data_IF_175962623706
#
_entry.id   IF_175962623706
#
_cell.length_a   1.000
_cell.length_b   1.000
_cell.length_c   1.000
_cell.angle_alpha   90.00
_cell.angle_beta   90.00
_cell.angle_gamma   90.00
#
_symmetry.space_group_name_H-M   'P 1'
#
loop_
_entity.id
_entity.type
_entity.pdbx_description
1 polymer ?
#
# COMPACT_ATOMS: atom_id res chain seq x y z
N UNK A 1 -1.27 -1.32 13.62
CA UNK A 1 -0.97 -2.26 14.05
C UNK A 1 0.91 -2.16 14.23
N UNK A 2 1.45 -2.41 14.83
CA UNK A 2 2.96 -2.31 14.59
C UNK A 2 3.78 -3.73 15.03
N UNK A 3 4.49 -4.28 14.38
CA UNK A 3 5.25 -5.74 14.50
C UNK A 3 6.32 -5.68 13.96
N UNK A 4 7.56 -5.98 15.19
CA UNK A 4 8.60 -6.38 14.80
C UNK A 4 9.21 -7.92 14.55
N UNK A 5 9.47 -7.75 13.56
CA UNK A 5 9.97 -9.33 12.56
C UNK A 5 11.26 -9.23 13.03
N UNK A 6 11.65 -10.32 13.77
CA UNK A 6 13.24 -10.79 13.44
C UNK A 6 14.23 -11.74 12.47
N UNK A 7 13.30 -12.10 11.54
CA UNK A 7 13.63 -13.19 10.43
C UNK A 7 12.32 -13.10 9.46
N UNK A 8 12.51 -13.28 7.79
CA UNK A 8 14.23 -13.72 7.51
C UNK A 8 14.64 -12.05 7.34
N UNK A 9 16.60 -12.35 7.04
CA UNK A 9 16.84 -11.04 6.30
C UNK A 9 16.65 -10.80 5.06
N UNK A 10 16.27 -11.99 4.05
CA UNK A 10 15.75 -11.64 2.56
C UNK A 10 14.07 -12.21 2.42
N UNK A 11 13.33 -11.61 2.51
CA UNK A 11 11.66 -12.26 2.48
C UNK A 11 11.19 -12.79 1.16
N UNK A 12 10.17 -14.13 1.08
CA UNK A 12 9.96 -14.59 0.06
C UNK A 12 9.50 -13.53 -1.11
N UNK A 13 8.73 -12.74 -0.73
CA UNK A 13 8.38 -11.32 -1.59
C UNK A 13 8.98 -9.70 -1.27
N UNK A 14 9.82 -9.45 -2.24
CA UNK A 14 10.80 -8.66 -2.03
C UNK A 14 10.56 -7.71 -3.47
N UNK A 15 11.62 -6.51 -2.95
CA UNK A 15 12.50 -5.53 -4.14
C UNK A 15 13.55 -6.20 -4.03
N UNK A 16 13.88 -6.61 -5.64
CA UNK A 16 15.28 -5.94 -5.88
C UNK A 16 15.66 -5.23 -7.39
N UNK A 17 16.64 -4.81 -7.12
CA UNK A 17 17.08 -3.52 -8.22
C UNK A 17 18.86 -4.08 -9.01
N UNK A 18 18.66 -3.19 -9.74
CA UNK A 18 19.47 -3.33 -10.42
C UNK A 18 20.09 -1.98 -11.28
N UNK A 19 21.43 -1.48 -11.65
CA UNK A 19 21.65 -0.19 -12.28
C UNK A 19 20.72 0.07 -13.05
N UNK A 20 20.60 1.53 -13.69
CA UNK A 20 20.07 1.99 -14.52
C UNK A 20 18.27 1.93 -14.24
N UNK A 21 18.17 1.99 -13.08
CA UNK A 21 16.71 2.36 -12.79
C UNK A 21 15.41 1.17 -12.66
N UNK A 22 16.43 -0.07 -12.82
CA UNK A 22 15.93 -1.14 -12.79
C UNK A 22 15.58 -1.77 -11.70
N UNK A 23 14.22 -2.28 -10.97
CA UNK A 23 13.21 -2.39 -10.30
C UNK A 23 12.53 -3.97 -10.76
N UNK A 24 12.58 -5.09 -9.95
CA UNK A 24 11.99 -5.98 -10.05
C UNK A 24 10.88 -6.54 -8.72
N UNK A 25 10.17 -6.86 -8.68
CA UNK A 25 9.56 -7.54 -7.35
C UNK A 25 9.22 -9.10 -8.00
N UNK A 26 10.05 -9.72 -6.97
CA UNK A 26 9.93 -11.23 -7.26
C UNK A 26 9.23 -11.74 -5.86
N UNK A 27 8.76 -12.86 -5.98
CA UNK A 27 8.09 -13.95 -5.42
C UNK A 27 8.86 -15.22 -5.09
N UNK A 28 8.93 -16.17 -3.80
CA UNK A 28 9.77 -17.27 -4.34
C UNK A 28 11.27 -17.24 -4.95
N UNK A 29 11.31 -16.44 -5.48
CA UNK A 29 12.72 -16.42 -6.73
C UNK A 29 11.89 -15.57 -7.91
N UNK A 30 10.60 -16.18 -8.45
CA UNK A 30 9.56 -15.64 -9.70
C UNK A 30 9.90 -13.79 -9.41
N UNK A 31 10.12 -13.56 -10.92
CA UNK A 31 9.57 -12.00 -11.19
C UNK A 31 7.50 -11.94 -11.09
N UNK A 32 7.35 -11.06 -10.37
CA UNK A 32 6.22 -10.55 -10.60
C UNK A 32 5.83 -9.25 -11.24
N UNK A 33 6.60 -8.55 -10.56
CA UNK A 33 6.34 -7.21 -11.77
C UNK A 33 7.59 -6.33 -12.16
N UNK A 34 8.15 -6.29 -12.76
CA UNK A 34 8.96 -5.49 -13.20
C UNK A 34 8.68 -4.07 -13.76
N UNK A 35 9.71 -2.94 -13.00
CA UNK A 35 9.54 -2.03 -13.34
C UNK A 35 10.86 -1.13 -13.62
N UNK A 36 10.89 0.34 -14.55
CA UNK A 36 11.85 0.78 -14.85
C UNK A 36 11.25 2.29 -14.52
N UNK A 37 12.22 3.22 -14.00
CA UNK A 37 12.01 4.61 -13.82
C UNK A 37 12.34 5.24 -14.81
N UNK A 38 11.26 6.01 -15.15
CA UNK A 38 11.25 7.17 -16.63
C UNK A 38 12.49 7.68 -16.27
N UNK A 39 13.00 8.10 -17.50
CA UNK A 39 13.93 9.27 -17.87
C UNK A 39 14.16 10.82 -17.28
N UNK A 40 12.34 11.17 -17.39
CA UNK A 40 12.05 12.43 -16.92
C UNK A 40 11.76 12.43 -15.13
N UNK A 41 12.16 10.98 -14.60
CA UNK A 41 12.19 11.50 -13.25
C UNK A 41 10.46 11.01 -12.58
N UNK A 42 9.81 11.53 -13.29
CA UNK A 42 8.13 12.05 -13.27
C UNK A 42 7.49 10.52 -13.12
N UNK A 43 8.08 9.33 -12.90
CA UNK A 43 7.20 8.25 -13.04
C UNK A 43 8.13 6.77 -12.67
N UNK A 44 7.60 5.71 -13.07
CA UNK A 44 8.18 4.58 -13.59
C UNK A 44 7.14 3.79 -14.47
N UNK A 45 7.96 3.05 -15.65
CA UNK A 45 7.14 2.22 -16.41
C UNK A 45 7.10 0.96 -15.79
N UNK A 46 6.14 0.10 -15.61
CA UNK A 46 5.85 -1.22 -15.21
C UNK A 46 5.26 -2.37 -16.17
N UNK A 47 5.48 -3.49 -15.61
CA UNK A 47 4.61 -4.52 -16.28
C UNK A 47 4.65 -5.88 -15.65
N UNK A 48 3.30 -6.77 -15.54
CA UNK A 48 3.27 -7.22 -14.36
C UNK A 48 3.51 -8.87 -15.36
N UNK A 49 3.65 -10.01 -14.29
CA UNK A 49 4.12 -10.76 -15.55
C UNK A 49 2.95 -12.43 -15.34
N UNK A 50 1.81 -11.68 -14.58
CA UNK A 50 0.76 -12.35 -14.17
C UNK A 50 0.78 -14.03 -13.00
N UNK A 51 2.19 -13.77 -12.68
CA UNK A 51 2.68 -14.72 -11.37
C UNK A 51 2.41 -14.57 -10.33
N UNK A 52 1.80 -13.24 -9.76
CA UNK A 52 1.44 -13.30 -8.62
C UNK A 52 0.24 -13.98 -7.35
N UNK A 53 0.62 -14.66 -6.43
CA UNK A 53 -0.05 -15.30 -5.61
C UNK A 53 0.13 -14.53 -4.27
N UNK A 54 -1.30 -14.33 -3.73
CA UNK A 54 -1.41 -13.68 -2.60
C UNK A 54 -0.85 -14.17 -1.82
N UNK A 55 0.16 -13.96 -1.00
CA UNK A 55 0.59 -14.26 0.32
C UNK A 55 -0.42 -14.73 1.91
N UNK A 56 -1.82 -14.41 1.84
CA UNK A 56 -2.79 -14.16 2.34
C UNK A 56 -3.67 -15.38 1.61
N UNK A 57 -4.33 -16.41 2.72
CA UNK A 57 -5.35 -17.38 2.18
C UNK A 57 -6.88 -16.22 1.96
N UNK A 58 -7.57 -16.68 1.13
CA UNK A 58 -8.82 -16.14 0.77
C UNK A 58 -9.35 -16.25 1.80
N UNK A 59 -10.09 -14.52 2.19
CA UNK A 59 -11.21 -14.84 3.47
C UNK A 59 -12.77 -14.93 3.35
N UNK A 60 -13.02 -15.49 3.88
CA UNK A 60 -14.51 -16.25 3.83
C UNK A 60 -15.15 -15.07 4.45
N UNK A 61 -16.25 -16.01 3.72
CA UNK A 61 -17.62 -14.66 4.42
C UNK A 61 -17.84 -14.60 5.93
N UNK A 62 -17.79 -15.91 6.63
CA UNK A 62 -18.20 -15.99 8.00
C UNK A 62 -16.79 -15.48 8.62
N UNK A 63 -16.18 -15.65 8.40
CA UNK A 63 -14.71 -14.66 9.34
C UNK A 63 -15.17 -13.38 9.05
N UNK A 64 -15.45 -12.88 8.11
CA UNK A 64 -16.10 -11.55 7.60
C UNK A 64 -16.88 -10.88 8.84
N UNK A 65 -18.00 -11.80 8.75
CA UNK A 65 -19.36 -11.72 9.65
C UNK A 65 -18.89 -11.11 11.12
N UNK A 66 -18.33 -12.80 11.89
CA UNK A 66 -17.68 -12.87 13.03
C UNK A 66 -17.21 -11.90 13.39
N UNK A 67 -15.51 -11.19 12.63
CA UNK A 67 -15.35 -9.90 13.07
C UNK A 67 -15.94 -8.38 12.84
N UNK A 68 -17.42 -8.44 12.31
CA UNK A 68 -18.77 -7.64 12.39
C UNK A 68 -19.56 -7.51 13.73
N UNK A 69 -19.39 -8.92 14.04
CA UNK A 69 -19.98 -9.11 15.53
C UNK A 69 -19.11 -8.87 16.62
N UNK A 70 -18.08 -8.30 16.39
CA UNK A 70 -17.33 -8.09 18.14
C UNK A 70 -17.26 -6.85 17.92
N UNK A 71 -17.04 -6.08 16.59
CA UNK A 71 -16.97 -4.82 16.01
C UNK A 71 -17.28 -4.01 14.99
N UNK A 72 -18.40 -2.80 15.58
CA UNK A 72 -18.71 -1.85 14.31
C UNK A 72 -17.85 -1.51 13.19
N UNK A 73 -18.73 -2.47 11.92
CA UNK A 73 -17.85 -1.69 10.90
C UNK A 73 -16.97 -0.52 10.62
N UNK A 74 -15.84 -0.48 9.90
CA UNK A 74 -15.90 0.70 10.34
C UNK A 74 -14.80 1.80 11.32
N UNK A 75 -15.28 1.08 12.54
CA UNK A 75 -14.53 1.72 14.07
C UNK A 75 -13.13 1.28 13.71
N UNK A 76 -12.68 2.23 14.81
CA UNK A 76 -10.94 1.68 15.33
C UNK A 76 -10.68 0.19 15.54
N UNK A 77 -11.73 0.15 16.54
CA UNK A 77 -11.94 -1.34 17.03
C UNK A 77 -11.58 -2.28 15.98
N UNK A 78 -12.58 -2.57 14.65
CA UNK A 78 -12.72 -3.44 13.88
C UNK A 78 -11.31 -3.12 12.71
N UNK A 79 -10.93 -2.13 12.57
CA UNK A 79 -9.88 -1.54 11.69
C UNK A 79 -8.46 -2.56 12.62
N UNK A 80 -8.71 -2.40 13.96
CA UNK A 80 -7.54 -2.83 14.70
C UNK A 80 -7.23 -4.24 14.37
N UNK A 81 -8.98 -5.45 14.96
CA UNK A 81 -9.28 -6.35 14.22
C UNK A 81 -8.58 -7.07 13.37
N UNK A 82 -8.73 -6.09 11.86
CA UNK A 82 -8.10 -6.54 11.09
C UNK A 82 -6.72 -6.24 10.31
N UNK A 83 -6.15 -5.62 11.21
CA UNK A 83 -5.12 -5.18 11.23
C UNK A 83 -4.00 -6.52 11.72
N UNK A 84 -4.75 -7.25 13.36
CA UNK A 84 -3.92 -8.43 13.73
C UNK A 84 -4.31 -9.52 13.14
N UNK A 85 -5.66 -9.57 12.45
CA UNK A 85 -5.51 -11.05 11.43
C UNK A 85 -4.70 -10.58 10.05
N UNK A 86 -4.61 -9.62 9.62
CA UNK A 86 -3.63 -9.45 8.19
C UNK A 86 -2.08 -9.49 8.86
N UNK A 87 -1.99 -9.38 9.64
CA UNK A 87 -0.13 -9.02 10.62
C UNK A 87 0.00 -10.23 10.97
N UNK A 88 -0.91 -11.58 12.03
CA UNK A 88 -0.77 -12.92 12.01
C UNK A 88 -0.34 -13.65 10.54
N UNK A 89 -1.60 -13.79 9.71
CA UNK A 89 -1.05 -13.97 8.42
C UNK A 89 -0.35 -13.42 7.57
N UNK A 90 0.29 -12.21 7.66
CA UNK A 90 1.57 -12.27 7.15
C UNK A 90 2.76 -12.35 7.34
N UNK A 91 2.92 -12.89 8.99
CA UNK A 91 3.80 -13.64 9.51
C UNK A 91 4.08 -15.12 9.47
N UNK A 92 2.93 -15.50 9.27
CA UNK A 92 2.88 -17.28 8.49
C UNK A 92 3.21 -16.97 7.64
N UNK A 93 3.04 -16.58 6.60
CA UNK A 93 3.13 -16.65 4.98
C UNK A 93 5.07 -16.33 4.45
N UNK A 94 4.90 -17.50 4.02
CA UNK A 94 7.10 -18.19 3.78
C UNK A 94 7.13 -17.19 2.42
N UNK A 95 6.18 -16.85 1.78
CA UNK A 95 6.30 -16.01 0.36
C UNK A 95 5.88 -14.64 0.77
N UNK A 96 5.68 -13.62 1.86
CA UNK A 96 5.16 -12.72 1.98
C UNK A 96 6.85 -11.84 2.31
N UNK A 97 6.22 -10.56 2.30
CA UNK A 97 7.25 -9.16 2.34
C UNK A 97 7.47 -8.95 3.86
N UNK A 98 7.65 -9.54 4.66
CA UNK A 98 8.13 -9.53 6.12
C UNK A 98 9.51 -9.89 5.97
N UNK A 99 10.55 -8.55 6.14
CA UNK A 99 11.49 -9.30 6.86
C UNK A 99 12.04 -8.94 8.21
N UNK A 100 13.17 -8.99 8.84
CA UNK A 100 13.89 -8.80 9.42
C UNK A 100 13.83 -7.01 10.00
N UNK A 101 13.21 -6.32 10.79
CA UNK A 101 12.53 -4.85 11.06
C UNK A 101 11.09 -4.84 11.68
N UNK A 102 10.83 -3.43 11.70
CA UNK A 102 9.96 -2.99 12.51
C UNK A 102 9.11 -3.06 11.76
N UNK A 103 7.60 -3.10 11.55
CA UNK A 103 6.40 -2.98 10.43
C UNK A 103 5.45 -2.23 10.94
N UNK A 104 4.79 -1.43 10.07
CA UNK A 104 3.13 -1.17 10.59
C UNK A 104 2.23 -1.69 9.60
N UNK A 105 1.14 -2.19 9.74
CA UNK A 105 -0.37 -2.20 9.37
C UNK A 105 -1.04 -1.45 9.67
N UNK A 106 -1.61 -0.62 8.89
CA UNK A 106 -2.41 0.63 9.75
C UNK A 106 -3.65 1.27 8.11
N UNK A 107 -4.13 2.06 8.60
CA UNK A 107 -5.03 2.61 7.44
C UNK A 107 -4.37 3.53 7.29
N UNK A 108 -4.59 4.19 5.86
CA UNK A 108 -3.49 5.36 4.99
C UNK A 108 -3.98 6.63 5.82
N UNK A 109 -3.01 6.74 6.71
CA UNK A 109 -2.57 8.40 7.99
C UNK A 109 -1.98 9.40 7.01
N UNK A 110 -1.49 9.29 6.35
CA UNK A 110 -0.56 10.15 4.88
C UNK A 110 -2.08 10.45 3.68
N UNK A 111 -3.34 9.80 3.59
CA UNK A 111 -4.48 10.27 2.43
C UNK A 111 -3.67 10.29 1.05
N UNK A 112 -2.56 9.34 1.04
CA UNK A 112 -2.47 9.63 -0.90
C UNK A 112 -3.23 9.01 -1.68
N UNK A 113 -4.30 8.29 -1.09
CA UNK A 113 -5.55 7.91 -1.62
C UNK A 113 -6.26 9.18 -2.17
N UNK A 114 -6.56 9.30 -3.57
CA UNK A 114 -7.16 10.76 -4.34
C UNK A 114 -8.27 9.86 -4.88
N UNK A 115 -9.79 10.35 -4.38
CA UNK A 115 -10.88 9.80 -4.76
C UNK A 115 -11.07 9.84 -6.44
N UNK A 116 -10.73 10.46 -7.27
CA UNK A 116 -10.98 11.08 -8.83
C UNK A 116 -10.12 9.21 -9.15
N UNK A 117 -9.16 8.84 -8.87
CA UNK A 117 -8.54 7.73 -9.26
C UNK A 117 -8.80 6.47 -8.89
N UNK A 118 -9.50 5.90 -7.76
CA UNK A 118 -10.50 5.13 -7.82
C UNK A 118 -11.25 4.12 -9.19
N UNK A 119 -12.40 4.71 -9.73
CA UNK A 119 -13.12 4.59 -10.64
C UNK A 119 -12.24 4.27 -11.98
N UNK A 120 -11.22 5.09 -11.91
CA UNK A 120 -9.85 4.56 -12.99
C UNK A 120 -9.42 2.92 -13.21
N UNK A 121 -8.92 2.54 -11.57
CA UNK A 121 -8.67 1.59 -12.10
C UNK A 121 -8.96 0.50 -12.34
N UNK A 122 -10.63 0.53 -12.08
CA UNK A 122 -11.91 -0.67 -12.90
C UNK A 122 -11.44 -0.74 -13.85
N UNK A 123 -12.05 0.61 -14.56
CA UNK A 123 -11.67 0.79 -15.72
C UNK A 123 -10.98 0.29 -16.83
N UNK A 124 -9.76 0.58 -16.50
CA UNK A 124 -8.36 0.21 -16.89
C UNK A 124 -7.56 0.17 -16.10
N UNK A 125 -6.87 -1.54 -15.82
CA UNK A 125 -5.96 -2.04 -15.54
C UNK A 125 -4.81 -2.94 -16.40
N UNK A 126 -4.45 -2.61 -17.22
CA UNK A 126 -3.14 -2.73 -18.12
C UNK A 126 -2.35 -3.71 -17.66
N UNK A 127 -1.80 -5.02 -17.87
CA UNK A 127 -1.12 -5.63 -17.03
C UNK A 127 0.53 -4.93 -17.28
N UNK A 128 0.81 -4.00 -18.44
CA UNK A 128 1.65 -3.05 -18.57
C UNK A 128 1.48 -1.74 -19.18
N UNK A 129 2.06 -0.41 -17.82
CA UNK A 129 1.46 0.72 -18.01
C UNK A 129 2.75 1.62 -17.61
N UNK A 130 2.34 2.91 -16.83
CA UNK A 130 3.13 3.63 -15.86
C UNK A 130 2.51 3.76 -14.74
N UNK A 131 3.33 4.23 -13.82
CA UNK A 131 3.13 4.77 -12.88
C UNK A 131 3.75 6.15 -12.85
N UNK A 132 2.42 7.27 -12.65
CA UNK A 132 2.58 8.70 -12.98
C UNK A 132 3.24 9.48 -11.58
N UNK A 133 4.13 10.29 -11.49
CA UNK A 133 5.03 11.18 -9.77
C UNK A 133 4.21 11.91 -10.26
N UNK A 134 4.20 12.83 -9.26
CA UNK A 134 3.66 14.61 -9.26
C UNK A 134 2.17 15.41 -10.64
N UNK A 135 1.79 13.97 -11.48
CA UNK A 135 1.27 14.30 -12.62
C UNK A 135 1.80 15.42 -13.49
N UNK A 136 2.62 15.24 -14.01
CA UNK A 136 3.95 15.69 -15.17
C UNK A 136 4.11 15.24 -16.12
N UNK A 137 3.04 15.81 -17.36
CA UNK A 137 2.96 15.31 -18.34
C UNK A 137 2.47 14.06 -19.09
N UNK A 138 1.50 13.45 -18.13
CA UNK A 138 0.95 12.12 -17.94
C UNK A 138 -0.24 12.00 -18.29
N UNK A 139 -0.72 11.13 -19.48
CA UNK A 139 -2.50 10.84 -19.42
C UNK A 139 -3.39 10.49 -18.15
N UNK A 140 -4.38 11.11 -18.06
CA UNK A 140 -4.81 11.55 -16.87
C UNK A 140 -5.71 9.87 -16.42
N UNK A 141 -5.76 8.79 -17.08
CA UNK A 141 -5.86 7.31 -17.24
C UNK A 141 -4.91 6.68 -16.59
N UNK A 142 -3.51 7.06 -16.51
CA UNK A 142 -2.76 6.97 -16.05
C UNK A 142 -2.64 7.34 -14.73
N UNK A 143 -2.77 7.72 -13.94
CA UNK A 143 -3.27 8.87 -12.57
C UNK A 143 -4.16 7.71 -11.33
N UNK A 144 -3.10 7.03 -10.90
CA UNK A 144 -3.79 6.08 -10.13
C UNK A 144 -2.55 5.67 -8.27
N UNK A 145 -3.40 5.50 -7.48
CA UNK A 145 -2.63 5.97 -6.37
C UNK A 145 -2.40 4.27 -5.53
N UNK A 146 -2.64 3.25 -6.53
CA UNK A 146 -2.71 2.12 -5.84
C UNK A 146 -2.21 1.22 -7.26
N UNK A 147 -1.34 -0.11 -7.43
CA UNK A 147 -0.99 -0.92 -8.22
C UNK A 147 -1.44 -2.12 -8.12
N UNK A 148 -2.35 -2.75 -8.74
CA UNK A 148 -2.95 -4.13 -8.21
C UNK A 148 -1.56 -5.18 -9.05
N UNK A 149 -1.40 -6.25 -7.95
CA UNK A 149 -0.19 -7.02 -8.33
C UNK A 149 -0.52 -8.05 -9.25
N UNK A 150 -1.89 -8.59 -9.85
CA UNK A 150 -2.33 -9.33 -10.56
C UNK A 150 -3.54 -8.84 -11.14
N UNK A 151 -4.02 -9.34 -12.58
CA UNK A 151 -4.90 -8.38 -12.82
C UNK A 151 -6.11 -8.80 -12.35
N UNK A 152 -6.99 -7.50 -11.89
CA UNK A 152 -8.64 -7.21 -11.36
C UNK A 152 -9.51 -8.38 -11.89
N UNK A 153 -10.35 -9.04 -11.13
CA UNK A 153 -11.51 -10.11 -11.44
C UNK A 153 -12.40 -9.20 -12.30
N UNK A 154 -12.83 -9.96 -13.18
CA UNK A 154 -14.60 -9.18 -13.83
C UNK A 154 -15.50 -9.03 -12.79
N UNK A 155 -16.53 -7.65 -12.67
CA UNK A 155 -16.94 -7.50 -12.01
C UNK A 155 -18.55 -8.27 -11.74
N UNK A 156 -18.33 -9.78 -12.40
CA UNK A 156 -19.41 -10.65 -12.95
C UNK A 156 -18.82 -11.77 -12.15
N UNK A 157 -17.16 -12.10 -11.90
CA UNK A 157 -17.19 -13.24 -11.83
C UNK A 157 -17.90 -13.85 -10.39
N UNK A 158 -18.01 -14.68 -9.96
CA UNK A 158 -18.64 -15.55 -8.78
C UNK A 158 -17.83 -15.09 -7.04
N UNK A 159 -16.58 -14.71 -7.13
CA UNK A 159 -16.42 -14.89 -5.67
C UNK A 159 -16.60 -12.98 -5.81
N UNK A 160 -16.69 -12.91 -6.63
CA UNK A 160 -16.71 -10.74 -6.89
C UNK A 160 -18.00 -10.25 -6.38
N UNK A 161 -19.10 -11.35 -6.84
CA UNK A 161 -20.45 -11.20 -6.47
C UNK A 161 -20.46 -11.15 -4.99
N UNK A 162 -20.10 -12.35 -4.34
CA UNK A 162 -19.74 -12.87 -3.35
C UNK A 162 -19.35 -11.40 -2.37
N UNK A 163 -18.75 -10.83 -3.34
CA UNK A 163 -17.79 -9.60 -1.69
C UNK A 163 -18.19 -8.67 -2.15
N UNK A 164 -19.42 -7.95 -3.38
CA UNK A 164 -20.18 -6.62 -3.83
C UNK A 164 -21.00 -7.06 -2.79
N UNK A 165 -21.94 -8.06 -2.22
CA UNK A 165 -22.78 -8.58 -0.94
C UNK A 165 -22.30 -8.23 0.14
N UNK A 166 -21.29 -8.71 0.16
CA UNK A 166 -20.60 -8.00 1.68
C UNK A 166 -20.18 -6.82 2.04
N UNK A 167 -19.92 -5.90 0.73
CA UNK A 167 -19.88 -4.37 0.45
C UNK A 167 -20.92 -3.87 1.02
N UNK A 168 -22.44 -4.32 0.13
CA UNK A 168 -23.76 -3.61 0.51
C UNK A 168 -23.61 -3.69 1.95
N UNK A 169 -23.00 -4.74 2.53
CA UNK A 169 -23.91 -5.56 3.93
C UNK A 169 -22.87 -4.29 5.22
N UNK A 170 -21.65 -3.48 4.11
CA UNK A 170 -20.63 -3.04 5.43
C UNK A 170 -19.81 -3.57 5.74
N UNK A 171 -19.56 -4.94 5.48
CA UNK A 171 -18.71 -6.46 6.58
C UNK A 171 -17.94 -6.50 5.39
N UNK A 172 -17.45 -5.72 4.39
CA UNK A 172 -16.56 -6.25 3.28
C UNK A 172 -14.68 -6.32 3.90
N UNK A 173 -13.80 -7.50 4.03
CA UNK A 173 -13.04 -6.94 4.76
C UNK A 173 -11.83 -5.71 4.09
N UNK A 174 -11.05 -5.32 4.74
CA UNK A 174 -10.07 -4.66 3.98
C UNK A 174 -9.03 -4.65 3.05
N UNK A 175 -8.95 -3.96 2.11
CA UNK A 175 -7.56 -4.60 0.92
C UNK A 175 -6.22 -4.01 1.80
N UNK A 176 -5.36 -5.24 1.73
CA UNK A 176 -4.27 -5.26 2.25
C UNK A 176 -3.36 -4.14 1.04
N UNK A 177 -2.83 -3.68 1.45
CA UNK A 177 -1.71 -3.08 0.07
C UNK A 177 -0.27 -3.13 0.83
N UNK A 178 0.40 -2.85 -0.11
CA UNK A 178 2.11 -2.71 0.70
C UNK A 178 2.83 -1.24 0.12
N UNK A 179 3.20 -0.35 1.06
CA UNK A 179 4.10 0.63 0.50
C UNK A 179 5.29 0.21 -0.16
N UNK A 180 5.64 0.41 -1.65
CA UNK A 180 6.82 0.57 -2.13
C UNK A 180 7.32 1.91 -3.01
N UNK A 181 8.29 1.90 -1.94
CA UNK A 181 9.01 3.68 -1.73
C UNK A 181 9.89 3.94 -3.32
N UNK A 182 10.19 2.60 -3.75
CA UNK A 182 10.93 2.82 -5.12
C UNK A 182 9.70 2.74 -6.28
N UNK A 183 8.62 2.14 -5.72
CA UNK A 183 7.86 2.74 -7.00
C UNK A 183 6.31 3.82 -6.49
N UNK A 184 7.43 4.56 -5.76
CA UNK A 184 6.20 5.78 -4.87
C UNK A 184 4.94 5.39 -4.78
N UNK A 185 4.41 4.14 -4.63
CA UNK A 185 2.86 3.76 -4.51
C UNK A 185 2.60 2.22 -3.86
N UNK A 186 1.67 2.27 -3.57
CA UNK A 186 1.43 0.81 -2.45
C UNK A 186 0.74 0.02 -3.92
N UNK A 187 1.41 -1.33 -3.46
CA UNK A 187 0.86 -2.47 -4.38
C UNK A 187 0.08 -2.93 -3.44
N UNK A 188 -1.51 -3.82 -4.01
CA UNK A 188 -2.52 -4.75 -3.71
C UNK A 188 -1.39 -5.68 -3.45
N UNK A 189 -1.47 -6.50 -2.00
CA UNK A 189 -1.08 -7.55 -1.37
C UNK A 189 -2.12 -8.30 -1.63
N UNK A 190 -2.65 -8.25 -1.08
CA UNK A 190 -4.41 -9.06 -0.34
C UNK A 190 -5.65 -8.50 -0.62
N UNK A 191 -6.35 -9.41 -1.72
CA UNK A 191 -8.32 -8.53 -1.83
C UNK A 191 -7.97 -7.83 -3.16
N UNK A 192 -7.73 -8.05 -4.61
CA UNK A 192 -7.92 -7.67 -5.54
C UNK A 192 -9.29 -8.04 -6.00
N UNK A 193 -9.98 -9.01 -5.74
CA UNK A 193 -11.86 -8.99 -5.84
C UNK A 193 -12.00 -8.28 -5.07
N UNK A 194 -11.58 -8.04 -3.87
CA UNK A 194 -12.39 -7.37 -2.81
C UNK A 194 -12.68 -5.48 -3.39
N UNK A 195 -11.50 -5.28 -3.93
CA UNK A 195 -10.93 -4.49 -4.21
C UNK A 195 -12.37 -3.79 -6.05
N UNK A 196 -12.12 -4.90 -6.45
CA UNK A 196 -13.16 -5.16 -7.96
C UNK A 196 -14.34 -5.24 -7.02
N UNK A 197 -14.52 -5.58 -6.26
CA UNK A 197 -16.54 -5.22 -5.26
C UNK A 197 -16.80 -4.07 -5.39
N UNK A 198 -16.25 -3.62 -4.23
CA UNK A 198 -16.11 -2.20 -3.70
C UNK A 198 -16.21 -1.03 -5.01
N UNK A 199 -15.34 -0.85 -6.15
CA UNK A 199 -15.42 -0.34 -7.32
C UNK A 199 -16.47 -0.48 -7.96
N UNK A 200 -16.97 -1.92 -8.40
CA UNK A 200 -18.09 -2.27 -8.89
C UNK A 200 -19.69 -1.68 -8.67
N UNK A 201 -19.57 -1.30 -6.81
CA UNK A 201 -20.42 -1.25 -6.37
C UNK A 201 -20.69 0.80 -6.36
N UNK A 202 -19.24 1.51 -7.14
CA UNK A 202 -19.03 2.94 -7.08
C UNK A 202 -18.52 3.29 -5.96
N UNK A 203 -17.95 2.51 -5.07
CA UNK A 203 -17.24 3.31 -4.37
C UNK A 203 -15.84 2.37 -3.60
N UNK A 204 -15.12 2.83 -2.85
CA UNK A 204 -13.65 2.25 -2.39
C UNK A 204 -13.71 1.47 -1.15
N UNK A 205 -12.27 0.06 -1.38
CA UNK A 205 -12.75 -0.05 -0.04
C UNK A 205 -11.91 0.41 0.78
N UNK A 206 -12.27 -0.14 2.01
CA UNK A 206 -11.15 -0.21 3.23
C UNK A 206 -9.87 -0.46 2.82
N UNK A 207 -8.25 -0.07 3.01
CA UNK A 207 -6.86 -0.05 2.97
C UNK A 207 -6.53 -0.14 4.22
N UNK A 208 -5.55 -1.04 4.57
CA UNK A 208 -5.01 -1.26 5.26
C UNK A 208 -3.58 -1.40 4.80
N UNK A 209 -2.81 -0.60 4.78
CA UNK A 209 -1.29 -0.61 4.50
C UNK A 209 -0.29 -0.81 5.68
N UNK A 210 0.78 -1.90 4.81
CA UNK A 210 1.87 -2.61 5.20
C UNK A 210 3.09 -1.85 5.13
N UNK A 211 3.70 -1.29 5.90
CA UNK A 211 5.39 -0.19 5.85
C UNK A 211 5.95 -0.46 6.36
N UNK A 212 7.24 -0.51 6.35
CA UNK A 212 8.42 -0.18 7.16
C UNK A 212 7.66 0.93 8.14
N UNK A 213 8.39 0.43 9.63
CA UNK A 213 8.22 1.87 10.53
C UNK A 213 9.45 2.75 10.66
N UNK A 214 9.37 3.97 10.41
CA UNK A 214 9.97 4.86 10.65
C UNK A 214 10.80 4.72 12.06
N UNK A 215 11.63 5.11 12.07
CA UNK A 215 13.15 4.62 13.52
C UNK A 215 12.45 6.02 14.27
N UNK A 216 12.62 6.06 15.84
CA UNK A 216 12.62 6.96 16.92
C UNK A 216 13.19 8.42 16.71
N UNK A 217 14.30 8.12 15.72
CA UNK A 217 15.24 9.21 16.14
C UNK A 217 14.20 10.38 14.45
N UNK A 218 13.91 9.97 13.35
CA UNK A 218 13.10 10.31 12.76
C UNK A 218 11.97 10.85 12.77
N UNK A 219 11.15 10.08 14.06
CA UNK A 219 9.62 10.79 14.54
C UNK A 219 10.26 12.08 15.31
N UNK A 220 11.46 11.52 16.05
CA UNK A 220 11.26 12.92 17.14
C UNK A 220 11.91 14.04 16.32
N UNK A 221 12.57 13.97 15.51
CA UNK A 221 13.32 15.44 14.22
C UNK A 221 11.59 15.69 13.49
N UNK A 222 10.96 14.52 13.02
CA UNK A 222 9.84 15.43 12.44
C UNK A 222 8.72 15.99 13.62
N UNK A 223 8.29 15.34 14.63
CA UNK A 223 7.35 15.77 15.86
C UNK A 223 7.96 17.29 16.10
N UNK A 224 9.37 17.68 16.15
CA UNK A 224 9.55 18.92 17.05
C UNK A 224 8.71 20.26 16.31
N UNK A 225 9.11 20.03 15.31
CA UNK A 225 7.95 21.82 14.70
C UNK A 225 6.65 21.56 15.33
N UNK A 226 5.90 20.12 14.79
CA UNK A 226 4.75 20.01 15.46
C UNK A 226 4.03 20.43 16.79
N UNK A 227 5.24 20.17 17.20
CA UNK A 227 5.49 20.01 18.92
C UNK A 227 5.17 21.57 19.35
N UNK A 228 6.28 22.33 19.25
CA UNK A 228 6.43 23.85 19.11
C UNK A 228 5.31 24.48 18.88
N UNK A 229 4.69 24.35 17.73
CA UNK A 229 3.86 25.11 17.21
C UNK A 229 2.48 24.55 18.04
N UNK A 230 2.07 23.59 18.58
CA UNK A 230 1.17 22.94 19.69
C UNK A 230 1.60 23.65 20.83
N UNK A 231 2.59 23.72 21.39
CA UNK A 231 2.71 24.58 22.76
C UNK A 231 2.54 25.93 22.58
N UNK A 232 3.19 26.82 21.45
CA UNK A 232 2.75 28.04 21.37
C UNK A 232 1.12 28.18 21.09
N UNK A 233 0.39 27.59 20.28
CA UNK A 233 -0.61 27.87 20.10
C UNK A 233 -1.66 27.83 21.55
N UNK A 234 -1.27 26.58 22.38
CA UNK A 234 -2.04 26.73 23.61
C UNK A 234 -1.81 27.75 24.65
N UNK A 235 -0.46 28.32 24.44
CA UNK A 235 -0.07 28.97 25.70
C UNK A 235 -0.90 30.21 25.37
N UNK A 236 -1.22 30.73 24.03
CA UNK A 236 -1.82 31.70 23.46
C UNK A 236 -3.53 31.93 23.72
N UNK A 237 -4.29 30.35 24.28
CA UNK A 237 -5.62 30.54 24.19
C UNK A 237 -6.38 30.83 25.44
N UNK A 238 -6.25 31.98 25.63
CA UNK A 238 -7.15 32.73 26.93
C UNK A 238 -9.08 32.44 26.86
N UNK A 239 -9.48 32.67 27.75
CA UNK A 239 -10.85 32.79 27.85
C UNK A 239 -11.96 32.78 28.22
N UNK A 240 -13.46 32.59 28.04
CA UNK A 240 -14.30 31.19 28.83
C UNK A 240 -14.32 30.24 27.44
N UNK A 241 -13.73 30.37 26.55
CA UNK A 241 -13.68 28.71 25.26
C UNK A 241 -13.04 28.44 25.43
N UNK A 242 -11.32 28.71 25.92
CA UNK A 242 -10.37 28.66 26.01
C UNK A 242 -9.77 26.79 26.13
N UNK A 243 -10.61 26.31 27.20
CA UNK A 243 -10.94 24.66 27.08
C UNK A 243 -10.82 23.95 25.72
N UNK A 244 -12.19 23.94 25.53
CA UNK A 244 -12.63 23.40 24.42
C UNK A 244 -11.77 23.77 22.99
N UNK A 245 -10.95 25.29 23.09
CA UNK A 245 -10.18 25.36 21.83
C UNK A 245 -8.72 24.68 22.24
N UNK A 246 -8.63 24.11 23.78
CA UNK A 246 -7.57 23.44 23.23
C UNK A 246 -7.64 22.03 23.49
N UNK A 247 -8.88 21.65 23.69
CA UNK A 247 -9.17 20.24 23.42
C UNK A 247 -9.34 20.09 22.06
N UNK A 248 -9.47 21.00 20.94
CA UNK A 248 -9.35 21.21 19.66
C UNK A 248 -7.99 20.81 19.16
N UNK A 249 -7.08 22.23 19.49
CA UNK A 249 -5.87 21.73 19.46
C UNK A 249 -5.40 20.51 19.63
N UNK A 250 -5.16 20.04 20.46
CA UNK A 250 -4.88 18.43 21.07
C UNK A 250 -5.08 17.76 20.51
N UNK A 251 -6.30 17.49 20.01
CA UNK A 251 -7.05 16.51 18.54
C UNK A 251 -6.01 16.59 17.69
N UNK A 252 -5.74 17.93 16.95
CA UNK A 252 -5.17 18.07 15.60
C UNK A 252 -3.55 17.43 15.62
N UNK A 253 -3.19 17.89 16.97
CA UNK A 253 -1.69 17.58 17.08
C UNK A 253 -1.76 16.49 17.54
N UNK A 254 -2.61 15.70 17.92
CA UNK A 254 -2.51 14.09 18.11
C UNK A 254 -2.63 13.54 16.99
N UNK A 255 -3.34 14.02 15.84
CA UNK A 255 -3.41 13.41 14.41
C UNK A 255 -2.28 13.40 13.38
N UNK A 256 -1.90 14.44 13.72
CA UNK A 256 -0.15 15.17 13.32
C UNK A 256 0.33 14.09 13.43
N UNK A 257 0.47 14.13 14.79
CA UNK A 257 1.78 13.44 15.44
C UNK A 257 1.78 11.56 14.99
N UNK A 258 0.39 11.24 14.99
CA UNK A 258 0.11 9.79 14.75
C UNK A 258 0.02 9.78 13.07
N UNK A 259 0.22 10.73 12.26
CA UNK A 259 0.40 10.89 10.37
C UNK A 259 2.11 10.87 10.61
N UNK A 260 2.85 11.39 11.82
CA UNK A 260 4.38 11.52 11.47
C UNK A 260 4.62 9.69 11.68
N UNK A 261 4.16 9.59 12.98
CA UNK A 261 4.33 8.04 13.29
C UNK A 261 4.14 6.59 12.57
N UNK A 262 3.33 7.01 11.35
CA UNK A 262 2.64 6.03 10.12
C UNK A 262 2.98 6.70 9.03
N UNK A 263 3.83 7.65 9.13
CA UNK A 263 4.72 7.58 7.77
C UNK A 263 5.76 6.46 7.49
N UNK A 264 5.75 5.95 6.41
CA UNK A 264 6.34 4.45 5.96
C UNK A 264 7.55 5.02 5.46
N UNK A 265 8.67 4.13 6.26
CA UNK A 265 10.42 3.91 5.59
C UNK A 265 10.17 3.88 3.98
N UNK A 266 11.65 3.31 3.72
CA UNK A 266 12.18 3.01 2.59
C UNK A 266 11.92 1.72 2.96
N UNK A 267 11.62 1.36 1.67
CA UNK A 267 11.64 -0.41 1.27
C UNK A 267 12.87 -0.40 0.93
N UNK A 268 13.40 -1.41 1.71
CA UNK A 268 14.76 -2.39 1.49
C UNK A 268 14.71 -2.91 0.15
N UNK A 269 15.74 -2.97 -0.69
CA UNK A 269 15.94 -3.27 -1.94
C UNK A 269 17.04 -4.34 -1.93
N UNK A 270 17.26 -5.77 -2.43
CA UNK A 270 18.24 -6.39 -2.50
C UNK A 270 19.06 -5.88 -4.12
N UNK A 271 20.07 -6.10 -4.20
CA UNK A 271 20.96 -6.62 -5.49
C UNK A 271 20.17 -7.40 -6.43
N UNK A 272 20.02 -7.38 -7.66
CA UNK A 272 19.52 -8.34 -8.65
C UNK A 272 20.13 -8.93 -9.14
N UNK A 273 20.25 -10.44 -8.76
CA UNK A 273 21.60 -11.34 -9.48
C UNK A 273 21.55 -11.22 -10.66
N UNK A 274 23.44 -11.09 -10.84
CA UNK A 274 23.78 -10.79 -12.44
C UNK A 274 23.81 -9.27 -12.86
N UNK A 275 22.83 -8.37 -12.16
CA UNK A 275 23.03 -7.13 -12.34
C UNK A 275 22.19 -6.73 -13.62
N UNK A 276 22.36 -5.39 -13.97
CA UNK A 276 21.64 -5.00 -15.40
C UNK A 276 20.97 -5.78 -16.63
N UNK A 277 22.01 -6.73 -17.12
CA UNK A 277 22.38 -7.64 -18.05
C UNK A 277 21.37 -8.81 -18.01
N UNK A 278 21.34 -9.22 -17.05
CA UNK A 278 20.41 -10.53 -16.33
C UNK A 278 18.75 -9.72 -16.19
N UNK A 279 18.56 -9.06 -15.50
CA UNK A 279 18.01 -7.94 -15.77
C UNK A 279 16.97 -7.98 -16.67
N UNK A 280 17.45 -7.49 -17.95
CA UNK A 280 16.89 -7.13 -19.17
C UNK A 280 16.91 -8.52 -19.93
N UNK A 281 17.36 -9.58 -19.55
CA UNK A 281 17.10 -11.13 -20.40
C UNK A 281 16.50 -11.54 -19.06
N UNK A 282 15.44 -11.11 -18.03
CA UNK A 282 14.64 -11.83 -17.37
C UNK A 282 13.59 -10.98 -17.58
N UNK A 283 13.24 -9.66 -17.99
CA UNK A 283 12.43 -8.77 -18.52
C UNK A 283 12.09 -9.47 -20.11
N UNK A 284 12.69 -9.61 -20.54
CA UNK A 284 12.23 -9.90 -22.27
C UNK A 284 11.85 -11.25 -22.43
N UNK A 285 12.73 -12.23 -21.18
CA UNK A 285 11.70 -13.22 -21.36
C UNK A 285 9.97 -13.13 -20.33
N UNK A 286 10.26 -12.55 -19.14
CA UNK A 286 8.70 -12.77 -19.06
C UNK A 286 7.78 -11.87 -19.26
N UNK A 287 8.12 -10.86 -20.28
CA UNK A 287 7.11 -9.86 -20.51
C UNK A 287 7.72 -9.55 -21.22
N UNK A 288 7.19 -10.33 -22.35
CA UNK A 288 8.07 -10.08 -24.05
C UNK A 288 7.29 -8.67 -24.53
N UNK A 289 7.93 -7.83 -25.46
CA UNK A 289 7.87 -6.56 -25.74
C UNK A 289 7.46 -5.66 -25.29
N UNK A 290 7.78 -5.69 -23.90
CA UNK A 290 7.68 -4.83 -23.13
C UNK A 290 9.14 -3.73 -23.07
N UNK A 291 8.73 -2.68 -23.75
CA UNK A 291 10.24 -1.71 -24.18
C UNK A 291 9.99 -0.54 -23.31
N UNK A 292 10.04 -0.46 -21.89
CA UNK A 292 10.22 0.68 -21.26
C UNK A 292 11.43 1.56 -21.61
N UNK A 293 11.47 3.03 -21.75
CA UNK A 293 11.91 4.30 -22.36
C UNK A 293 13.64 4.01 -21.75
N UNK A 294 14.47 3.74 -22.37
CA UNK A 294 15.98 3.16 -21.76
C UNK A 294 16.62 4.68 -21.85
N UNK A 295 16.46 5.51 -22.62
CA UNK A 295 17.35 6.22 -23.55
C UNK A 295 16.62 7.84 -22.78
N UNK A 296 18.05 9.03 -23.08
CA UNK A 296 17.03 10.32 -22.90
C UNK A 296 16.66 10.79 -23.47
#
# INVERSE_FOLDING_TARGET
MRMRVEGPVKPGLRMESADGRRLVLTQGGVPVLFARQRVTWYGLHYARTGRYVSPLAPLRAELARAVAEFAEPGSEEWTERWAAHGGAALRAADDGPLHEGEWHLAPDAQRWFVDGNWPKLLARDPDRGHLTWFGYGDPDEDARDLLPLRALSHPEAPRVKAYRRQYREGVLPPVFAWWISGLNSPVVLDGHDRLTAALAEGGRPRVLLLSLAVDATWIALCAEGPATEYAHRVAALDGPLGPSRVAHASREFAKRLRSITHTPDLTRAWPFPGGPAAWDAAAAAHVPGWAPDADR
#
